data_IF_798474872156
#
_entry.id   IF_798474872156
#
_cell.length_a   1.000
_cell.length_b   1.000
_cell.length_c   1.000
_cell.angle_alpha   90.00
_cell.angle_beta   90.00
_cell.angle_gamma   90.00
#
_symmetry.space_group_name_H-M   'P 1'
#
loop_
_entity.id
_entity.type
_entity.pdbx_description
1 polymer ?
#
# COMPACT_ATOMS: atom_id res chain seq x y z
N UNK A 1 10.14 -11.86 18.75
CA UNK A 1 12.02 -11.98 18.42
C UNK A 1 12.27 -11.07 18.66
N UNK A 2 11.76 -9.68 17.95
CA UNK A 2 12.49 -7.95 18.44
C UNK A 2 12.02 -7.39 19.36
N UNK A 3 11.34 -7.73 19.76
CA UNK A 3 10.75 -7.43 21.58
C UNK A 3 11.43 -7.84 22.41
N UNK A 4 12.05 -9.00 22.47
CA UNK A 4 13.35 -9.84 23.48
C UNK A 4 14.49 -9.38 23.18
N UNK A 5 15.13 -9.17 21.50
CA UNK A 5 16.45 -9.33 21.34
C UNK A 5 17.09 -7.85 20.82
N UNK A 6 17.12 -6.68 21.32
CA UNK A 6 17.41 -5.50 20.83
C UNK A 6 18.51 -5.53 20.12
N UNK A 7 19.55 -6.50 19.97
CA UNK A 7 20.83 -7.03 19.06
C UNK A 7 20.20 -7.32 17.55
N UNK A 8 19.02 -8.21 17.65
CA UNK A 8 18.65 -8.57 16.40
C UNK A 8 17.66 -7.31 15.54
N UNK A 9 17.20 -6.55 16.50
CA UNK A 9 16.53 -5.19 15.74
C UNK A 9 17.50 -3.91 15.08
N UNK A 10 18.71 -3.96 15.88
CA UNK A 10 19.58 -3.01 15.44
C UNK A 10 20.31 -3.26 13.71
N UNK A 11 20.78 -4.62 14.06
CA UNK A 11 21.81 -5.31 13.26
C UNK A 11 20.45 -5.23 12.06
N UNK A 12 18.47 -5.23 11.73
CA UNK A 12 17.87 -5.18 11.00
C UNK A 12 17.76 -4.00 10.79
N UNK A 13 17.16 -3.40 11.31
CA UNK A 13 16.99 -1.63 11.32
C UNK A 13 18.30 -1.35 10.52
N UNK A 14 19.49 -0.66 10.71
CA UNK A 14 20.85 -1.18 10.30
C UNK A 14 20.70 -1.26 8.80
N UNK A 15 20.25 -2.59 8.15
CA UNK A 15 20.25 -2.77 7.30
C UNK A 15 19.83 -2.56 6.23
N UNK A 16 18.35 -2.22 6.57
CA UNK A 16 17.68 -1.78 5.37
C UNK A 16 16.94 -0.53 5.50
N UNK A 17 17.63 0.45 6.97
CA UNK A 17 17.02 1.60 6.49
C UNK A 17 18.26 2.35 6.32
N UNK A 18 17.71 3.65 4.86
CA UNK A 18 19.06 4.21 4.74
C UNK A 18 19.41 5.36 5.13
N UNK A 19 20.26 5.09 6.26
CA UNK A 19 20.63 5.91 7.68
C UNK A 19 22.20 6.31 6.73
N UNK A 20 22.57 7.84 7.51
CA UNK A 20 24.20 8.36 6.55
C UNK A 20 25.11 7.36 7.44
N UNK A 21 26.31 7.67 6.65
CA UNK A 21 27.59 6.82 6.74
C UNK A 21 27.77 7.40 8.28
N UNK A 22 28.36 6.34 9.27
CA UNK A 22 28.64 7.13 10.54
C UNK A 22 27.31 7.53 11.58
N UNK A 23 26.09 7.32 11.41
CA UNK A 23 24.39 7.36 11.95
C UNK A 23 24.24 5.78 12.30
N UNK A 24 24.90 4.73 12.32
CA UNK A 24 24.35 3.49 12.44
C UNK A 24 23.73 3.47 13.89
N UNK A 25 22.83 2.63 14.38
CA UNK A 25 22.42 2.29 15.20
C UNK A 25 23.05 1.36 16.23
N UNK A 26 23.71 2.13 17.34
CA UNK A 26 23.91 1.00 18.51
C UNK A 26 23.91 0.73 19.45
N UNK A 27 22.29 1.46 19.84
CA UNK A 27 21.62 1.13 21.24
C UNK A 27 20.37 1.66 20.42
N UNK A 28 19.17 0.79 20.82
CA UNK A 28 17.78 1.09 21.21
C UNK A 28 17.11 1.32 22.33
N UNK A 29 16.38 2.02 22.94
CA UNK A 29 15.39 1.73 23.51
C UNK A 29 13.95 1.90 23.19
N UNK A 30 13.01 0.82 23.62
CA UNK A 30 11.45 0.64 23.18
C UNK A 30 11.16 0.98 23.95
N UNK A 31 10.02 1.85 22.79
CA UNK A 31 8.90 2.85 23.05
C UNK A 31 7.60 2.45 23.53
N UNK A 32 6.44 2.59 24.06
CA UNK A 32 5.08 1.89 23.87
C UNK A 32 5.18 2.11 22.48
N UNK A 33 4.71 0.60 22.14
CA UNK A 33 3.56 0.66 20.53
C UNK A 33 3.07 1.32 20.50
N UNK A 34 1.81 1.01 20.94
CA UNK A 34 0.63 2.75 21.59
C UNK A 34 0.49 3.98 21.45
N UNK A 35 0.31 4.49 20.41
CA UNK A 35 0.36 5.81 20.86
C UNK A 35 -1.06 6.65 20.80
N UNK A 36 -1.25 6.84 22.22
CA UNK A 36 -2.65 7.24 23.03
C UNK A 36 -2.46 8.74 22.23
N UNK A 37 -3.72 9.12 21.84
CA UNK A 37 -3.39 10.94 22.00
C UNK A 37 -4.10 11.51 23.14
N UNK A 38 -3.71 12.88 23.21
CA UNK A 38 -3.62 13.58 24.41
C UNK A 38 -5.17 13.71 24.47
N UNK A 39 -5.86 13.83 23.00
CA UNK A 39 -7.22 14.23 23.34
C UNK A 39 -7.93 13.02 23.02
N UNK A 40 -9.33 12.46 23.72
CA UNK A 40 -9.79 11.18 23.50
C UNK A 40 -10.40 10.95 22.27
N UNK A 41 -10.80 12.05 21.49
CA UNK A 41 -11.96 12.24 20.50
C UNK A 41 -10.92 11.73 19.42
N UNK A 42 -9.58 11.56 18.94
CA UNK A 42 -8.30 11.19 18.51
C UNK A 42 -8.42 9.65 18.61
N UNK A 43 -8.13 8.97 16.92
CA UNK A 43 -8.17 7.54 17.11
C UNK A 43 -6.50 7.19 17.88
N UNK A 44 -6.33 6.13 18.89
CA UNK A 44 -5.28 5.25 19.21
C UNK A 44 -4.60 4.50 17.55
N UNK A 45 -3.44 4.50 17.65
CA UNK A 45 -2.76 4.00 17.10
C UNK A 45 -1.52 3.18 17.33
N UNK A 46 -1.89 1.67 17.17
CA UNK A 46 -0.60 0.38 17.54
C UNK A 46 0.26 0.67 16.46
N UNK A 47 1.31 0.74 16.31
CA UNK A 47 2.17 -0.19 15.43
C UNK A 47 2.93 -1.47 16.27
N UNK A 48 3.47 -2.42 15.54
CA UNK A 48 4.30 -3.63 15.88
C UNK A 48 5.71 -3.12 16.76
N UNK A 49 6.59 -2.71 16.24
CA UNK A 49 7.79 -2.06 17.41
C UNK A 49 7.78 -0.92 17.36
N UNK A 50 7.88 -0.20 18.43
CA UNK A 50 8.67 1.24 18.07
C UNK A 50 9.62 1.36 19.05
N UNK A 51 10.36 2.33 18.96
CA UNK A 51 11.66 2.38 19.64
C UNK A 51 12.86 3.86 19.13
N UNK A 52 13.46 4.19 20.03
CA UNK A 52 14.45 5.20 19.84
C UNK A 52 15.92 4.40 19.93
N UNK A 53 16.73 5.73 19.41
CA UNK A 53 18.37 5.30 19.89
C UNK A 53 19.19 6.56 20.59
N UNK A 54 19.97 6.48 21.08
CA UNK A 54 20.48 7.23 21.84
C UNK A 54 20.64 9.25 21.39
N UNK A 55 20.66 9.38 19.99
CA UNK A 55 20.50 10.38 19.72
C UNK A 55 18.94 10.67 19.63
N UNK A 56 17.82 10.12 20.28
CA UNK A 56 16.70 10.58 20.14
C UNK A 56 15.82 10.00 18.89
N UNK A 57 16.40 9.70 17.78
CA UNK A 57 15.88 9.14 16.47
C UNK A 57 14.48 7.93 16.81
N UNK A 58 13.47 8.02 16.03
CA UNK A 58 12.56 7.26 16.18
C UNK A 58 12.72 6.45 15.15
N UNK A 59 11.97 5.04 15.65
CA UNK A 59 11.50 4.18 14.42
C UNK A 59 10.64 2.97 14.63
N UNK A 60 9.46 3.32 13.80
CA UNK A 60 8.34 2.56 13.54
C UNK A 60 8.81 1.17 13.16
N UNK A 61 8.77 -0.35 13.44
CA UNK A 61 8.81 -0.80 12.42
C UNK A 61 6.94 -1.64 12.00
N UNK A 62 6.56 -1.55 10.88
CA UNK A 62 5.44 -2.61 11.28
C UNK A 62 5.34 -3.96 10.15
N UNK A 63 4.67 -4.73 10.23
CA UNK A 63 4.37 -5.98 8.96
C UNK A 63 2.82 -6.34 9.03
N UNK A 64 2.70 -6.17 7.40
CA UNK A 64 1.54 -6.20 7.04
C UNK A 64 1.54 -7.16 5.91
N UNK A 65 0.75 -8.35 6.34
CA UNK A 65 0.51 -9.36 5.04
C UNK A 65 -0.25 -8.73 4.52
N UNK A 66 -1.21 -7.56 4.04
CA UNK A 66 -1.83 -7.53 2.75
C UNK A 66 -2.44 -5.91 2.88
N UNK A 67 -1.84 -5.48 1.31
CA UNK A 67 -1.56 -4.01 0.74
C UNK A 67 -3.25 -3.24 1.20
N UNK A 68 -3.34 -2.05 1.28
CA UNK A 68 -4.40 -0.98 1.37
C UNK A 68 -4.01 -0.10 1.11
N UNK A 69 -4.93 1.10 0.62
CA UNK A 69 -4.53 2.41 0.41
C UNK A 69 -4.71 2.95 2.21
N UNK A 70 -5.84 2.10 2.88
CA UNK A 70 -5.59 2.79 3.90
C UNK A 70 -4.50 2.57 5.05
N UNK A 71 -3.72 1.39 4.72
CA UNK A 71 -2.63 1.24 5.50
C UNK A 71 -1.47 1.77 4.99
N UNK A 72 -1.64 2.28 3.85
CA UNK A 72 -0.75 3.33 3.38
C UNK A 72 -0.58 4.92 4.13
N UNK A 73 -2.17 4.99 4.25
CA UNK A 73 -2.54 6.38 5.47
C UNK A 73 -2.16 6.16 6.76
N UNK A 74 -2.42 5.11 7.21
CA UNK A 74 -2.29 4.78 8.67
C UNK A 74 -0.50 4.94 8.94
N UNK A 75 0.46 3.81 8.24
CA UNK A 75 1.63 4.19 8.77
C UNK A 75 2.32 6.14 8.60
N UNK A 76 1.52 6.83 7.26
CA UNK A 76 1.73 8.02 7.41
C UNK A 76 1.48 8.70 8.63
N UNK A 77 -0.35 8.39 8.73
CA UNK A 77 -0.35 9.52 10.50
C UNK A 77 0.17 8.68 11.62
N UNK A 78 0.57 7.56 11.86
CA UNK A 78 1.60 7.08 12.75
C UNK A 78 3.02 7.69 12.87
N UNK A 79 3.63 7.49 11.58
CA UNK A 79 5.04 8.86 11.33
C UNK A 79 4.94 10.31 11.90
N UNK A 80 3.68 10.72 11.32
CA UNK A 80 3.43 11.81 11.87
C UNK A 80 3.66 12.61 13.24
N UNK A 81 2.59 10.99 14.09
CA UNK A 81 2.11 11.29 15.36
C UNK A 81 3.85 10.84 16.36
N UNK A 82 4.43 9.62 15.77
CA UNK A 82 6.06 9.63 16.59
C UNK A 82 6.39 11.03 16.47
N UNK A 83 6.39 11.75 15.07
CA UNK A 83 7.14 13.05 14.91
C UNK A 83 6.60 14.00 15.89
N UNK A 84 4.97 14.18 15.96
CA UNK A 84 4.40 15.43 16.85
C UNK A 84 4.74 15.06 18.45
N UNK A 85 4.57 13.71 18.83
CA UNK A 85 3.88 13.56 19.71
C UNK A 85 5.56 13.88 21.04
N UNK A 86 6.68 14.25 21.28
CA UNK A 86 7.64 14.75 22.03
C UNK A 86 7.69 16.31 22.07
N UNK A 87 6.37 16.99 21.43
CA UNK A 87 6.59 18.50 21.41
C UNK A 87 5.55 18.65 22.86
N UNK A 88 6.17 18.70 23.09
CA UNK A 88 5.02 19.52 24.49
C UNK A 88 5.18 21.07 24.57
N UNK A 89 4.47 21.22 25.07
CA UNK A 89 3.44 22.68 25.38
C UNK A 89 5.45 23.94 26.07
N UNK A 90 6.30 23.81 25.70
CA UNK A 90 7.38 25.08 25.58
C UNK A 90 8.79 24.31 25.11
N UNK A 91 8.76 23.11 24.77
CA UNK A 91 9.76 22.67 23.90
C UNK A 91 10.36 23.68 22.44
N UNK A 92 11.68 23.53 22.55
CA UNK A 92 11.65 23.99 20.97
C UNK A 92 11.63 22.77 19.72
N UNK A 93 10.82 23.61 18.74
CA UNK A 93 11.31 22.89 17.85
C UNK A 93 12.72 21.75 17.10
N UNK A 94 13.59 22.33 17.76
CA UNK A 94 15.40 21.75 17.37
C UNK A 94 15.09 21.02 17.97
N UNK A 95 14.44 20.56 18.99
CA UNK A 95 14.70 19.45 19.94
C UNK A 95 13.67 18.16 19.20
N UNK A 96 12.65 18.59 18.19
CA UNK A 96 12.37 17.08 17.30
C UNK A 96 13.44 16.32 16.44
N UNK A 97 13.28 15.42 16.41
CA UNK A 97 14.16 14.13 16.29
C UNK A 97 13.44 13.48 14.91
N UNK A 98 14.32 13.04 14.09
CA UNK A 98 14.01 12.61 13.01
C UNK A 98 13.06 10.85 13.47
N UNK A 99 12.17 10.70 12.18
CA UNK A 99 11.66 9.31 12.38
C UNK A 99 11.37 8.55 11.44
N UNK A 100 12.11 7.35 11.16
CA UNK A 100 12.07 5.93 10.19
C UNK A 100 10.56 5.16 10.66
N UNK A 101 10.03 5.05 9.37
CA UNK A 101 9.10 3.88 9.61
C UNK A 101 9.27 2.97 8.54
N UNK A 102 9.65 1.74 8.88
CA UNK A 102 9.75 0.61 8.14
C UNK A 102 8.46 -0.42 8.16
N UNK A 103 8.13 -0.14 6.73
CA UNK A 103 6.74 -1.49 6.99
C UNK A 103 7.13 -1.82 5.79
N UNK A 104 7.40 -3.92 6.25
CA UNK A 104 7.19 -4.85 5.45
C UNK A 104 6.14 -5.51 5.26
N UNK A 105 6.19 -5.55 3.77
CA UNK A 105 4.33 -6.06 3.12
C UNK A 105 4.38 -7.07 2.41
N UNK A 106 4.07 -8.44 2.72
CA UNK A 106 3.66 -9.22 2.02
C UNK A 106 3.07 -9.59 0.81
N UNK A 107 2.30 -8.74 0.45
CA UNK A 107 1.24 -8.14 -0.64
C UNK A 107 2.48 -7.53 -1.76
N UNK A 108 2.05 -7.34 -2.87
CA UNK A 108 2.05 -6.52 -4.41
C UNK A 108 1.61 -4.68 -3.69
N UNK A 109 2.30 -4.23 -3.37
CA UNK A 109 1.48 -2.36 -3.17
C UNK A 109 2.08 -1.69 -4.16
N UNK A 110 2.58 -1.82 -5.55
CA UNK A 110 3.17 -0.63 -6.39
C UNK A 110 3.45 -1.91 -7.41
N UNK A 111 2.71 -2.34 -8.21
CA UNK A 111 2.03 -3.46 -9.20
C UNK A 111 2.87 -2.41 -10.56
N UNK A 112 2.85 -1.09 -10.74
CA UNK A 112 3.34 -0.36 -12.37
C UNK A 112 4.44 -0.48 -11.83
N UNK A 113 5.07 -0.14 -10.30
CA UNK A 113 6.90 -1.02 -10.37
C UNK A 113 7.37 -2.35 -10.24
N UNK A 114 7.55 -2.83 -11.20
CA UNK A 114 7.13 -4.05 -11.33
C UNK A 114 8.84 -4.90 -11.06
N UNK A 115 10.14 -4.01 -10.72
CA UNK A 115 11.04 -4.81 -10.78
C UNK A 115 11.53 -4.02 -9.54
N UNK A 116 10.96 -2.75 -8.41
CA UNK A 116 11.24 -2.19 -7.45
C UNK A 116 10.78 -3.08 -6.07
N UNK A 117 11.05 -3.87 -5.04
CA UNK A 117 10.85 -3.78 -4.33
C UNK A 117 10.83 -3.46 -2.80
N UNK A 118 12.00 -2.02 -2.99
CA UNK A 118 12.29 -1.27 -1.92
C UNK A 118 12.07 0.12 -2.36
N UNK A 119 11.29 0.61 -1.32
CA UNK A 119 9.79 2.00 -1.72
C UNK A 119 10.40 3.07 -0.68
N UNK A 120 11.55 4.08 -0.51
CA UNK A 120 11.77 4.78 0.45
C UNK A 120 11.22 6.42 -0.16
N UNK A 121 10.59 6.69 0.97
CA UNK A 121 9.74 8.16 0.63
C UNK A 121 10.18 9.01 1.54
N UNK A 122 10.49 10.36 1.23
CA UNK A 122 10.82 11.27 1.91
C UNK A 122 10.42 12.77 1.48
N UNK A 123 10.56 13.82 2.44
CA UNK A 123 9.80 14.96 2.05
C UNK A 123 11.30 15.76 0.83
N UNK A 124 10.55 16.20 -0.69
CA UNK A 124 11.79 16.99 -1.12
C UNK A 124 11.32 17.45 -2.01
N UNK A 125 11.81 19.24 -2.47
CA UNK A 125 11.68 20.11 -2.92
C UNK A 125 10.86 19.69 -4.16
N UNK A 126 10.45 20.35 -4.80
CA UNK A 126 9.63 19.69 -5.81
C UNK A 126 10.81 19.84 -7.38
N UNK A 127 10.55 21.23 -7.23
CA UNK A 127 11.65 21.79 -8.39
C UNK A 127 13.53 20.99 -8.48
N UNK A 128 13.88 21.28 -6.67
CA UNK A 128 15.08 21.14 -6.91
C UNK A 128 15.23 19.91 -5.64
N UNK A 129 15.41 18.73 -6.67
CA UNK A 129 15.24 17.64 -5.94
C UNK A 129 16.58 17.21 -4.88
N UNK A 130 17.82 17.94 -4.79
CA UNK A 130 19.25 17.74 -3.49
C UNK A 130 18.75 18.67 -2.39
N UNK A 131 17.47 19.58 -2.39
CA UNK A 131 17.03 19.76 -1.23
C UNK A 131 15.45 19.00 -0.32
N UNK A 132 16.16 18.55 0.74
CA UNK A 132 15.00 17.30 1.23
C UNK A 132 14.95 18.07 2.43
N UNK A 133 14.03 17.80 3.22
CA UNK A 133 13.54 17.81 4.64
C UNK A 133 13.83 16.26 5.55
N UNK A 134 14.80 16.07 6.16
CA UNK A 134 14.87 14.63 6.09
C UNK A 134 14.18 13.84 8.18
N UNK A 135 13.40 15.03 8.33
CA UNK A 135 12.57 14.62 9.29
C UNK A 135 11.74 13.25 9.20
N UNK A 136 11.41 13.01 8.36
CA UNK A 136 10.85 11.68 8.27
C UNK A 136 10.87 10.67 6.85
N UNK A 137 11.16 9.74 7.17
CA UNK A 137 11.21 9.18 6.17
C UNK A 137 10.55 7.13 6.53
N UNK A 138 9.83 7.20 5.23
CA UNK A 138 8.54 6.04 5.15
C UNK A 138 9.22 5.17 4.34
N UNK A 139 9.94 3.83 4.73
CA UNK A 139 10.03 2.62 3.93
C UNK A 139 8.84 1.73 3.22
N UNK A 140 9.10 1.30 2.70
CA UNK A 140 8.23 0.42 2.04
C UNK A 140 8.77 -1.03 0.95
N UNK A 141 9.00 -2.07 1.79
CA UNK A 141 9.61 -3.43 1.36
C UNK A 141 8.53 -4.57 0.80
N UNK A 142 8.31 -4.57 -0.38
CA UNK A 142 7.50 -5.50 -0.95
C UNK A 142 8.09 -6.75 -0.97
N UNK A 143 8.20 -7.56 -0.08
CA UNK A 143 8.35 -9.00 0.32
C UNK A 143 8.73 -9.83 -0.86
N UNK A 144 7.33 -10.08 -1.47
CA UNK A 144 6.80 -10.76 -3.10
C UNK A 144 7.74 -10.60 -4.42
N UNK A 145 8.17 -9.47 -4.25
CA UNK A 145 8.97 -8.80 -5.61
C UNK A 145 10.60 -9.13 -5.01
N UNK A 146 10.77 -9.20 -3.60
CA UNK A 146 12.52 -9.44 -3.55
C UNK A 146 13.02 -10.96 -4.04
N UNK A 147 14.33 -10.62 -4.49
CA UNK A 147 14.70 -11.74 -5.67
C UNK A 147 16.20 -12.14 -4.71
N UNK A 148 16.47 -13.33 -4.20
CA UNK A 148 17.33 -13.53 -3.48
C UNK A 148 19.23 -13.41 -3.95
N UNK A 149 18.79 -13.11 -5.40
CA UNK A 149 20.35 -12.68 -6.58
C UNK A 149 20.37 -11.42 -6.44
N UNK A 150 19.25 -10.22 -6.22
CA UNK A 150 19.18 -8.74 -5.80
C UNK A 150 19.97 -8.27 -5.38
N UNK A 151 21.07 -7.83 -6.45
CA UNK A 151 22.20 -7.02 -5.76
C UNK A 151 21.93 -5.50 -5.20
N UNK A 152 21.88 -5.43 -3.57
CA UNK A 152 21.90 -4.59 -2.80
C UNK A 152 23.19 -4.34 -2.40
N UNK A 153 23.29 -2.81 -2.62
CA UNK A 153 24.52 -2.28 -1.60
C UNK A 153 24.93 -2.90 -0.21
N UNK A 154 23.88 -3.26 0.73
CA UNK A 154 24.17 -3.98 1.75
C UNK A 154 23.55 -5.23 2.18
N UNK A 155 25.17 -5.82 1.42
CA UNK A 155 24.98 -7.62 2.26
C UNK A 155 24.34 -7.83 3.18
N UNK A 156 24.05 -7.26 4.24
CA UNK A 156 23.40 -7.48 5.45
C UNK A 156 21.27 -7.38 5.13
N UNK A 157 21.38 -6.14 4.35
CA UNK A 157 19.87 -6.16 3.82
C UNK A 157 19.01 -7.73 3.09
N UNK A 158 19.86 -7.90 2.23
CA UNK A 158 19.72 -9.41 1.44
C UNK A 158 19.65 -10.53 2.42
N UNK A 159 20.81 -10.25 3.49
CA UNK A 159 21.07 -11.97 4.61
C UNK A 159 19.45 -11.42 5.41
N UNK A 160 18.96 -10.27 5.64
CA UNK A 160 17.33 -10.54 6.24
C UNK A 160 15.95 -10.73 5.24
N UNK A 161 16.26 -9.87 4.40
CA UNK A 161 14.91 -10.55 3.70
C UNK A 161 14.96 -11.62 3.30
N UNK A 162 16.47 -11.84 3.06
CA UNK A 162 16.02 -14.17 2.30
C UNK A 162 15.37 -14.79 4.51
N UNK A 163 16.02 -13.86 5.52
CA UNK A 163 15.52 -14.76 6.56
C UNK A 163 13.89 -14.41 5.91
N UNK A 164 13.21 -13.55 5.99
CA UNK A 164 11.89 -13.30 5.71
C UNK A 164 11.51 -14.10 5.16
N UNK A 165 11.83 -13.99 3.85
CA UNK A 165 10.92 -14.70 2.67
C UNK A 165 11.35 -16.25 2.85
N UNK A 166 12.49 -17.15 2.89
CA UNK A 166 13.00 -18.11 2.98
C UNK A 166 12.76 -19.07 4.28
N UNK A 167 12.52 -18.73 5.14
CA UNK A 167 12.50 -19.41 6.71
C UNK A 167 10.86 -19.29 6.99
N UNK A 168 10.73 -20.38 7.01
CA UNK A 168 8.67 -20.87 7.40
C UNK A 168 8.79 -22.05 7.95
N UNK A 169 7.65 -22.56 8.48
CA UNK A 169 7.26 -23.43 8.89
C UNK A 169 7.45 -24.81 7.78
N UNK A 170 7.78 -24.78 6.77
CA UNK A 170 8.12 -26.05 5.62
C UNK A 170 9.10 -25.94 5.76
N UNK A 171 10.11 -24.98 6.28
CA UNK A 171 11.97 -25.04 6.08
C UNK A 171 12.39 -26.35 6.76
N UNK A 172 13.03 -27.03 6.31
CA UNK A 172 13.33 -28.29 6.82
C UNK A 172 15.26 -28.29 7.07
N UNK A 173 15.51 -27.13 5.96
CA UNK A 173 17.04 -27.05 6.04
C UNK A 173 17.26 -25.84 5.75
N UNK A 174 18.38 -24.79 6.72
CA UNK A 174 18.49 -23.26 6.08
C UNK A 174 19.69 -23.22 5.38
N UNK A 175 19.50 -22.14 4.33
CA UNK A 175 20.65 -22.08 3.74
C UNK A 175 21.93 -21.79 4.56
N UNK A 176 23.36 -22.33 4.48
CA UNK A 176 24.74 -22.19 5.04
C UNK A 176 24.87 -20.31 4.99
N UNK A 177 24.53 -19.64 3.94
CA UNK A 177 25.15 -18.11 3.86
C UNK A 177 23.73 -17.78 4.97
N UNK A 178 23.05 -17.94 4.97
CA UNK A 178 21.87 -17.06 6.15
C UNK A 178 22.29 -17.35 7.82
N UNK A 179 22.88 -18.79 8.03
CA UNK A 179 23.84 -19.49 9.29
C UNK A 179 24.78 -18.72 9.66
N UNK A 180 26.13 -18.47 8.12
CA UNK A 180 27.04 -17.63 8.76
C UNK A 180 27.42 -16.48 9.38
N UNK A 181 26.02 -15.29 9.03
CA UNK A 181 25.93 -14.15 10.22
C UNK A 181 25.50 -14.38 11.32
N UNK A 182 26.30 -14.06 12.24
CA UNK A 182 25.47 -14.49 13.68
C UNK A 182 24.63 -13.80 14.02
N UNK A 183 23.71 -12.81 13.81
CA UNK A 183 22.48 -12.10 14.30
C UNK A 183 21.40 -12.98 13.16
N UNK A 184 21.82 -13.16 11.89
CA UNK A 184 20.47 -13.86 10.92
C UNK A 184 20.82 -15.44 11.91
N UNK A 185 21.68 -16.24 11.88
CA UNK A 185 21.56 -17.31 12.61
C UNK A 185 20.84 -17.52 14.45
N UNK A 186 20.99 -16.33 15.02
CA UNK A 186 20.54 -16.16 16.10
C UNK A 186 18.76 -16.00 16.06
N UNK A 187 18.45 -15.48 14.96
CA UNK A 187 17.05 -15.12 14.36
C UNK A 187 16.27 -16.47 13.88
N UNK A 188 17.14 -16.96 12.93
CA UNK A 188 16.42 -18.50 12.56
C UNK A 188 16.35 -19.87 13.88
N UNK A 189 17.09 -19.37 14.71
CA UNK A 189 16.99 -20.47 16.03
C UNK A 189 16.17 -20.36 17.25
N UNK A 190 15.59 -18.68 16.87
CA UNK A 190 14.51 -18.64 17.52
C UNK A 190 12.85 -18.85 17.13
N UNK A 191 13.11 -18.84 15.69
CA UNK A 191 11.61 -19.47 15.10
C UNK A 191 11.53 -20.98 14.82
N UNK A 192 12.79 -21.69 15.30
CA UNK A 192 12.46 -22.92 15.39
C UNK A 192 11.61 -23.00 16.20
N UNK A 193 10.48 -24.18 15.69
CA UNK A 193 9.50 -24.76 16.29
C UNK A 193 9.75 -25.30 17.87
N UNK A 194 10.60 -26.01 17.91
CA UNK A 194 11.33 -26.15 19.29
C UNK A 194 11.49 -25.27 19.87
N UNK A 195 11.72 -24.34 19.67
CA UNK A 195 12.00 -23.06 20.73
C UNK A 195 10.53 -22.56 21.03
N UNK A 196 9.64 -23.10 20.90
CA UNK A 196 8.15 -22.57 21.46
C UNK A 196 7.34 -23.18 22.64
N UNK A 197 7.05 -22.42 23.57
CA UNK A 197 6.39 -23.66 24.29
C UNK A 197 5.13 -23.79 23.82
N UNK A 198 4.20 -24.47 24.08
CA UNK A 198 3.04 -24.73 23.79
C UNK A 198 1.65 -23.51 23.68
N UNK A 199 1.94 -22.91 24.99
CA UNK A 199 1.20 -21.38 24.58
C UNK A 199 1.53 -20.60 23.63
N UNK A 200 2.89 -20.35 23.21
CA UNK A 200 2.92 -19.44 21.95
C UNK A 200 3.02 -20.48 20.83
N UNK A 201 2.69 -21.36 20.36
CA UNK A 201 2.17 -21.99 19.51
C UNK A 201 0.93 -21.81 19.57
N UNK A 202 -0.30 -21.70 20.43
CA UNK A 202 -1.71 -21.84 20.16
C UNK A 202 -1.89 -20.39 19.99
N UNK A 203 -1.07 -19.43 20.47
CA UNK A 203 -1.00 -17.52 20.46
C UNK A 203 -0.43 -17.55 18.54
N UNK A 204 0.37 -18.57 18.08
CA UNK A 204 0.80 -18.13 16.14
C UNK A 204 -0.19 -18.87 15.37
N UNK A 205 -0.94 -20.29 16.02
CA UNK A 205 -2.26 -20.47 15.19
C UNK A 205 -3.53 -19.75 15.57
N UNK A 206 -3.70 -18.83 16.72
CA UNK A 206 -4.71 -18.14 16.56
C UNK A 206 -4.46 -16.99 15.67
N UNK A 207 -3.07 -16.56 15.77
CA UNK A 207 -2.92 -15.20 14.75
C UNK A 207 -3.06 -15.50 13.37
N UNK A 208 -2.57 -16.78 12.74
CA UNK A 208 -2.69 -17.34 11.86
C UNK A 208 -4.19 -17.47 11.24
N UNK A 209 -5.34 -17.85 12.18
CA UNK A 209 -6.71 -18.19 11.77
C UNK A 209 -7.06 -16.61 11.39
N UNK A 210 -6.82 -15.85 12.88
CA UNK A 210 -7.30 -14.05 12.53
C UNK A 210 -6.74 -13.61 11.35
N UNK A 211 -5.92 -13.65 10.39
CA UNK A 211 -5.15 -13.30 9.12
C UNK A 211 -5.90 -14.21 7.97
N UNK A 212 -6.45 -15.56 8.00
CA UNK A 212 -6.44 -16.31 7.15
C UNK A 212 -8.22 -15.79 6.89
N UNK A 213 -8.76 -15.58 8.18
CA UNK A 213 -10.52 -15.09 8.01
C UNK A 213 -10.33 -13.75 7.82
N UNK A 214 -9.63 -12.94 7.96
CA UNK A 214 -9.43 -11.33 7.40
C UNK A 214 -9.22 -11.81 5.82
N UNK A 215 -8.21 -12.10 5.19
CA UNK A 215 -8.03 -12.75 3.66
C UNK A 215 -9.08 -13.08 3.35
N UNK A 216 -9.85 -14.30 3.88
CA UNK A 216 -11.55 -14.32 3.54
C UNK A 216 -12.47 -13.94 3.08
N UNK A 217 -12.61 -12.93 4.28
CA UNK A 217 -13.29 -11.37 4.22
C UNK A 217 -13.52 -10.86 2.83
N UNK A 218 -11.91 -10.34 3.28
CA UNK A 218 -11.53 -9.40 1.58
C UNK A 218 -11.37 -10.43 0.72
N UNK A 219 -11.20 -11.15 0.02
CA UNK A 219 -11.26 -12.07 -0.59
C UNK A 219 -13.27 -11.89 -1.24
N UNK A 220 -13.81 -12.59 -0.28
CA UNK A 220 -15.41 -12.41 -0.83
C UNK A 220 -15.99 -10.93 -0.54
N UNK A 221 -15.49 -9.42 -0.08
CA UNK A 221 -15.99 -8.57 0.00
C UNK A 221 -15.79 -8.07 -1.53
N UNK A 222 -14.08 -8.68 -2.28
CA UNK A 222 -13.75 -8.12 -3.74
C UNK A 222 -15.05 -8.81 -4.35
N UNK A 223 -15.10 -10.13 -4.69
CA UNK A 223 -16.02 -11.03 -5.21
C UNK A 223 -17.21 -10.39 -5.50
N UNK A 224 -17.85 -9.78 -4.43
CA UNK A 224 -19.26 -9.23 -4.38
C UNK A 224 -18.93 -7.86 -4.95
N UNK A 225 -18.05 -7.24 -5.07
CA UNK A 225 -18.07 -5.96 -5.35
C UNK A 225 -17.78 -5.98 -6.72
N UNK A 226 -16.97 -7.08 -7.19
CA UNK A 226 -16.82 -6.70 -8.82
C UNK A 226 -18.29 -7.56 -9.60
N UNK A 227 -18.74 -8.21 -8.78
CA UNK A 227 -20.17 -9.18 -9.12
C UNK A 227 -21.12 -7.44 -8.86
N UNK A 228 -21.28 -7.03 -8.08
CA UNK A 228 -22.32 -5.91 -8.51
C UNK A 228 -22.19 -4.48 -9.09
N UNK A 229 -20.68 -4.15 -9.22
CA UNK A 229 -20.33 -3.13 -10.37
C UNK A 229 -20.20 -3.87 -11.97
N UNK A 230 -20.02 -4.87 -12.26
CA UNK A 230 -20.37 -5.68 -13.39
C UNK A 230 -22.05 -6.08 -13.91
N UNK A 231 -22.77 -5.70 -12.65
CA UNK A 231 -24.68 -6.25 -12.60
C UNK A 231 -24.47 -4.52 -13.11
N UNK A 232 -24.29 -3.67 -12.58
CA UNK A 232 -24.56 -2.19 -12.56
C UNK A 232 -24.29 -1.21 -13.94
N UNK A 233 -22.53 -2.06 -14.54
CA UNK A 233 -22.23 -1.62 -15.53
C UNK A 233 -22.81 -2.09 -16.41
N UNK A 234 -23.51 -3.21 -16.54
CA UNK A 234 -24.68 -4.16 -17.49
C UNK A 234 -25.69 -3.27 -17.79
N UNK A 235 -26.61 -3.14 -16.31
CA UNK A 235 -28.05 -2.65 -16.74
C UNK A 235 -27.56 -0.81 -17.09
N UNK A 236 -26.84 -0.02 -16.62
CA UNK A 236 -26.26 1.08 -17.12
C UNK A 236 -26.37 1.37 -18.43
N UNK A 237 -25.67 0.12 -19.24
CA UNK A 237 -24.87 0.07 -20.75
C UNK A 237 -26.13 -0.40 -21.55
N UNK A 238 -27.03 -1.29 -21.08
CA UNK A 238 -28.39 -1.65 -21.67
C UNK A 238 -29.14 -0.80 -21.48
N UNK A 239 -29.50 0.23 -20.85
CA UNK A 239 -30.45 1.53 -20.55
C UNK A 239 -30.09 2.54 -21.47
N UNK A 240 -28.64 2.79 -21.69
CA UNK A 240 -28.01 3.82 -22.05
C UNK A 240 -28.48 3.65 -24.16
N UNK A 241 -27.98 2.34 -24.18
CA UNK A 241 -27.42 1.68 -25.59
C UNK A 241 -29.30 1.59 -26.16
N UNK A 242 -29.92 1.50 -24.99
CA UNK A 242 -31.50 1.56 -25.90
C UNK A 242 -32.36 2.52 -26.07
N UNK A 243 -31.60 3.50 -24.72
CA UNK A 243 -31.88 5.31 -25.27
C UNK A 243 -31.75 5.77 -26.76
N UNK A 244 -30.25 5.45 -27.00
CA UNK A 244 -29.47 5.76 -27.95
C UNK A 244 -30.15 5.75 -29.47
N UNK A 245 -30.10 3.96 -29.32
CA UNK A 245 -30.49 3.33 -30.24
C UNK A 245 -32.35 3.56 -30.54
N UNK A 246 -33.34 3.65 -29.51
CA UNK A 246 -34.30 4.34 -29.93
C UNK A 246 -34.29 6.20 -30.98
N UNK A 247 -33.42 7.22 -30.50
CA UNK A 247 -33.41 8.20 -30.95
C UNK A 247 -32.63 8.04 -32.16
N UNK A 248 -31.81 7.31 -32.08
CA UNK A 248 -31.41 6.87 -34.26
C UNK A 248 -31.99 6.64 -34.55
N UNK A 249 -32.95 5.73 -34.07
CA UNK A 249 -33.87 4.76 -34.69
C UNK A 249 -35.04 5.62 -35.62
N UNK A 250 -35.55 6.38 -34.39
CA UNK A 250 -36.46 8.00 -34.88
C UNK A 250 -36.09 8.98 -35.92
N UNK A 251 -34.47 9.14 -35.55
CA UNK A 251 -34.05 10.32 -36.29
C UNK A 251 -33.95 9.48 -38.07
N UNK A 252 -33.16 8.36 -37.73
CA UNK A 252 -33.54 7.51 -39.31
C UNK A 252 -35.03 7.74 -39.72
N UNK A 253 -35.97 7.15 -39.08
CA UNK A 253 -37.32 6.89 -39.66
C UNK A 253 -37.74 8.36 -40.25
N UNK A 254 -37.47 9.27 -39.16
CA UNK A 254 -37.72 10.90 -40.06
C UNK A 254 -37.18 11.37 -41.38
N UNK A 255 -35.91 10.97 -41.33
CA UNK A 255 -34.59 10.93 -42.73
C UNK A 255 -35.55 10.60 -43.87
N UNK A 256 -35.54 8.77 -43.64
CA UNK A 256 -36.83 8.55 -45.09
C UNK A 256 -37.70 8.49 -45.09
N UNK A 257 -38.65 9.46 -44.05
CA UNK A 257 -40.07 10.21 -44.62
C UNK A 257 -39.57 10.81 -45.58
N UNK A 258 -38.81 11.94 -44.68
CA UNK A 258 -38.50 13.18 -45.59
C UNK A 258 -37.99 12.70 -47.19
N UNK A 259 -36.87 12.14 -47.57
CA UNK A 259 -36.67 11.79 -48.45
C UNK A 259 -37.84 11.42 -49.31
N UNK A 260 -38.41 10.23 -48.97
CA UNK A 260 -39.90 9.54 -49.88
C UNK A 260 -40.47 11.03 -50.35
N UNK A 261 -40.68 11.61 -48.77
CA UNK A 261 -41.68 12.85 -49.59
C UNK A 261 -41.41 14.21 -50.64
N UNK A 262 -39.97 13.63 -50.38
CA UNK A 262 -38.94 14.90 -52.00
C UNK A 262 -39.32 14.07 -53.36
N UNK A 263 -39.09 12.77 -52.71
CA UNK A 263 -39.14 11.67 -54.32
C UNK A 263 -40.30 12.15 -54.85
N UNK A 264 -41.47 11.69 -54.15
CA UNK A 264 -43.20 12.48 -54.30
C UNK A 264 -43.01 13.77 -55.12
N UNK A 265 -42.26 14.33 -55.15
CA UNK A 265 -42.46 16.04 -55.67
C UNK A 265 -42.52 16.93 -54.51
N UNK A 266 -43.19 16.68 -52.95
CA UNK A 266 -43.29 18.00 -52.37
C UNK A 266 -42.77 18.89 -52.05
N UNK A 267 -43.28 20.32 -51.63
CA UNK A 267 -42.10 21.13 -51.58
C UNK A 267 -41.54 21.15 -50.18
N UNK A 268 -40.52 21.55 -49.88
CA UNK A 268 -39.07 21.94 -49.21
C UNK A 268 -40.28 22.10 -47.91
N UNK A 269 -40.78 23.43 -48.23
CA UNK A 269 -41.30 23.47 -46.95
C UNK A 269 -42.30 23.15 -46.32
N UNK A 270 -43.02 22.43 -46.95
CA UNK A 270 -44.18 21.30 -46.64
C UNK A 270 -43.53 20.08 -45.91
N UNK A 271 -42.47 19.77 -46.17
CA UNK A 271 -41.78 18.72 -45.68
C UNK A 271 -41.12 19.09 -44.71
N UNK A 272 -40.80 20.07 -44.81
CA UNK A 272 -40.02 20.77 -43.13
C UNK A 272 -41.21 20.72 -42.08
N UNK A 273 -42.45 21.21 -42.27
CA UNK A 273 -43.18 21.45 -41.50
C UNK A 273 -43.90 19.74 -41.15
N UNK A 274 -43.68 19.14 -42.16
CA UNK A 274 -44.31 17.55 -41.65
C UNK A 274 -43.60 16.67 -40.85
N UNK A 275 -42.17 16.99 -41.09
CA UNK A 275 -41.22 16.58 -40.37
C UNK A 275 -40.43 16.74 -39.42
N UNK A 276 -40.24 17.59 -38.89
CA UNK A 276 -39.78 18.87 -38.20
C UNK A 276 -38.29 19.39 -38.77
N UNK A 277 -37.31 18.65 -39.88
CA UNK A 277 -36.47 19.14 -40.24
C UNK A 277 -36.12 20.35 -40.88
N UNK A 278 -35.08 21.22 -40.55
CA UNK A 278 -34.98 22.13 -41.13
C UNK A 278 -35.13 22.20 -42.98
N UNK A 279 -35.34 22.89 -43.54
CA UNK A 279 -35.12 23.53 -45.03
C UNK A 279 -33.58 22.99 -45.37
N UNK A 280 -32.46 23.44 -44.85
CA UNK A 280 -31.36 23.43 -45.02
C UNK A 280 -31.17 21.48 -45.22
N UNK A 281 -31.06 20.70 -43.77
CA UNK A 281 -30.80 18.96 -43.73
C UNK A 281 -31.94 18.74 -44.81
N UNK A 282 -33.34 19.14 -45.19
CA UNK A 282 -34.03 18.30 -46.45
C UNK A 282 -33.39 18.57 -47.55
N UNK A 283 -32.52 19.87 -47.94
CA UNK A 283 -31.85 20.32 -48.95
C UNK A 283 -30.50 19.04 -49.14
N UNK A 284 -29.75 18.70 -48.36
CA UNK A 284 -28.67 18.03 -48.16
C UNK A 284 -29.53 16.40 -48.71
N UNK A 285 -30.45 16.04 -48.46
CA UNK A 285 -30.93 15.11 -48.49
C UNK A 285 -31.20 14.70 -50.18
#
# INVERSE_FOLDING_TARGET
>A
MFDEHKELLISFLNALLPLPEGKEIVELEYLPSEMVPVNPDKKDTIVDVRCKDKDGRQFLVEMQMYWTDAFRQRVLLNTCKAYSLPADRGEKYSELKPVYTLSLVNDIAFPELHDDFYHCYMMTHSKYKEYTIDDIEMIFVELPKFKPNTVLDKKMAVLWLRFLTEVNEHTREVDKELLADDNVAKAVSLVEESAYSDAELWAIDRYWDSVSRERTIMSEKFLKGEAKGRAEGLAEGETNGRAEGLAEGEKNGIIKTALNMKKEGLTISLIAKMTGLSEEEINKL
#
